data_IF_679633858981
#
_entry.id   IF_679633858981
#
_cell.length_a   1.000
_cell.length_b   1.000
_cell.length_c   1.000
_cell.angle_alpha   90.00
_cell.angle_beta   90.00
_cell.angle_gamma   90.00
#
_symmetry.space_group_name_H-M   'P 1'
#
loop_
_entity.id
_entity.type
_entity.pdbx_description
1 polymer ?
#
# COMPACT_ATOMS: atom_id res chain seq x y z
N UNK A 1 -8.64 14.47 16.22
CA UNK A 1 -7.38 13.56 15.80
C UNK A 1 -7.40 12.64 17.39
N UNK A 2 -7.29 13.71 18.18
CA UNK A 2 -7.15 13.26 19.94
C UNK A 2 -8.23 12.10 20.19
N UNK A 3 -9.68 12.45 20.31
CA UNK A 3 -10.61 11.66 19.98
C UNK A 3 -10.49 10.08 19.67
N UNK A 4 -10.00 10.21 18.47
CA UNK A 4 -9.81 8.84 17.45
C UNK A 4 -8.83 8.24 18.31
N UNK A 5 -7.60 8.78 18.73
CA UNK A 5 -6.86 7.63 19.91
C UNK A 5 -7.75 7.10 21.09
N UNK A 6 -8.36 8.20 21.67
CA UNK A 6 -8.87 8.25 22.75
C UNK A 6 -9.94 6.98 22.37
N UNK A 7 -11.18 6.63 21.43
CA UNK A 7 -11.53 5.75 21.25
C UNK A 7 -11.13 4.41 21.07
N UNK A 8 -9.87 4.47 20.21
CA UNK A 8 -8.96 3.17 20.16
C UNK A 8 -8.28 2.71 21.18
N UNK A 9 -8.33 3.31 22.41
CA UNK A 9 -7.80 2.92 23.59
C UNK A 9 -8.84 2.01 24.19
N UNK A 10 -9.98 2.45 24.51
CA UNK A 10 -10.81 2.20 24.65
C UNK A 10 -11.41 0.80 23.82
N UNK A 11 -11.34 0.49 22.40
CA UNK A 11 -12.05 -0.15 21.51
C UNK A 11 -11.00 -0.25 20.66
N UNK A 12 -10.61 -1.09 19.82
CA UNK A 12 -9.99 -1.32 18.56
C UNK A 12 -10.98 -1.80 17.96
N UNK A 13 -11.18 -0.24 16.67
CA UNK A 13 -11.82 -0.11 15.56
C UNK A 13 -11.65 -0.53 14.37
N UNK A 14 -11.60 -1.21 13.70
CA UNK A 14 -10.64 -1.24 12.30
C UNK A 14 -11.32 -0.03 11.28
N UNK A 15 -12.61 0.67 11.43
CA UNK A 15 -13.04 1.86 10.89
C UNK A 15 -13.58 2.99 11.52
N UNK A 16 -13.37 3.74 10.99
CA UNK A 16 -12.81 4.33 9.67
C UNK A 16 -11.44 3.81 9.63
N UNK A 17 -11.03 3.62 8.26
CA UNK A 17 -9.28 3.99 7.88
C UNK A 17 -9.38 5.23 7.73
N UNK A 18 -8.44 5.50 8.12
CA UNK A 18 -7.73 7.07 8.11
C UNK A 18 -6.72 6.94 6.91
N UNK A 19 -6.94 8.35 6.47
CA UNK A 19 -5.57 8.88 5.26
C UNK A 19 -5.12 9.98 5.82
N UNK A 20 -3.60 10.01 6.16
CA UNK A 20 -3.18 11.20 6.16
C UNK A 20 -2.14 12.44 5.63
N UNK A 21 -3.41 13.49 5.01
CA UNK A 21 -2.21 13.68 3.84
C UNK A 21 -1.54 14.64 4.54
N UNK A 22 0.74 14.11 4.59
CA UNK A 22 0.97 15.16 4.77
C UNK A 22 1.98 15.89 4.16
N UNK A 23 1.84 17.06 3.55
CA UNK A 23 2.32 18.05 2.89
C UNK A 23 3.67 18.07 3.00
N UNK A 24 4.65 17.85 2.01
CA UNK A 24 6.07 17.95 1.94
C UNK A 24 6.44 19.51 1.31
N UNK A 25 7.84 20.00 1.74
CA UNK A 25 8.33 21.15 1.13
C UNK A 25 8.81 20.63 -0.37
N UNK A 26 8.66 21.70 -1.19
CA UNK A 26 8.76 21.25 -2.65
C UNK A 26 10.51 21.42 -2.90
N UNK A 27 10.67 20.64 -3.85
CA UNK A 27 12.20 20.15 -4.35
C UNK A 27 13.15 19.01 -3.35
N UNK A 28 12.25 18.41 -2.84
CA UNK A 28 12.52 17.02 -2.71
C UNK A 28 12.72 16.05 -3.73
N UNK A 29 13.49 15.05 -4.12
CA UNK A 29 13.49 13.80 -4.73
C UNK A 29 13.35 12.43 -4.31
N UNK A 30 12.43 12.00 -4.60
CA UNK A 30 11.97 11.00 -3.58
C UNK A 30 13.01 9.92 -2.37
N UNK A 31 14.13 9.78 -3.48
CA UNK A 31 15.78 9.63 -2.75
C UNK A 31 15.70 9.77 -1.39
N UNK A 32 15.61 11.58 -1.64
CA UNK A 32 15.71 12.34 -0.83
C UNK A 32 14.55 12.44 0.66
N UNK A 33 13.49 12.41 0.18
CA UNK A 33 12.12 11.74 0.88
C UNK A 33 12.47 10.82 1.98
N UNK A 34 12.50 9.64 1.22
CA UNK A 34 12.59 8.13 1.72
C UNK A 34 13.61 8.23 2.69
N UNK A 35 15.20 9.38 2.61
CA UNK A 35 16.05 8.77 3.60
C UNK A 35 15.66 9.52 4.87
N UNK A 36 15.45 10.76 4.31
CA UNK A 36 15.10 11.77 5.65
C UNK A 36 13.28 11.27 6.51
N UNK A 37 12.83 10.44 5.83
CA UNK A 37 11.58 9.78 6.51
C UNK A 37 12.32 8.27 7.75
N UNK A 38 13.76 7.82 6.98
CA UNK A 38 14.09 6.59 7.82
C UNK A 38 14.78 7.46 8.78
N UNK A 39 15.67 8.52 8.52
CA UNK A 39 16.28 9.06 9.90
C UNK A 39 15.46 10.24 10.56
N UNK A 40 13.60 9.88 10.14
CA UNK A 40 13.17 10.43 11.23
C UNK A 40 13.16 11.82 10.94
N UNK A 41 13.71 12.97 9.99
CA UNK A 41 13.57 14.11 9.38
C UNK A 41 12.73 14.52 9.55
N UNK A 42 11.61 15.01 10.30
CA UNK A 42 10.21 16.03 10.50
C UNK A 42 10.10 17.19 9.66
N UNK A 43 11.46 17.76 9.30
CA UNK A 43 11.95 19.33 9.15
C UNK A 43 11.42 19.22 7.36
N UNK A 44 11.33 18.24 6.62
CA UNK A 44 10.58 18.06 5.46
C UNK A 44 9.31 18.42 4.68
N UNK A 45 8.26 18.16 6.39
CA UNK A 45 6.63 18.53 6.29
C UNK A 45 6.41 19.93 6.67
N UNK A 46 5.67 20.23 5.63
CA UNK A 46 5.16 21.76 5.71
C UNK A 46 4.96 22.04 7.79
N UNK A 47 4.16 21.11 7.77
CA UNK A 47 3.47 20.75 9.35
C UNK A 47 4.43 19.84 10.07
N UNK A 48 4.87 20.04 10.91
CA UNK A 48 6.48 18.91 11.11
C UNK A 48 5.55 18.18 12.33
N UNK A 49 4.87 18.46 13.11
CA UNK A 49 4.18 18.94 14.47
C UNK A 49 3.22 17.65 13.95
N UNK A 50 2.65 17.82 13.10
CA UNK A 50 1.23 17.14 12.66
C UNK A 50 2.11 15.80 11.96
N UNK A 51 3.04 15.78 11.37
CA UNK A 51 3.85 14.87 10.33
C UNK A 51 4.00 13.79 11.69
N UNK A 52 4.98 14.16 12.74
CA UNK A 52 5.18 13.58 13.78
C UNK A 52 4.27 12.94 15.01
N UNK A 53 2.80 13.58 15.03
CA UNK A 53 2.05 12.81 15.37
C UNK A 53 1.28 11.95 14.67
N UNK A 54 1.51 11.54 13.35
CA UNK A 54 0.47 11.06 12.86
C UNK A 54 1.98 9.74 12.78
N UNK A 55 2.73 10.07 12.69
CA UNK A 55 3.65 8.85 13.10
C UNK A 55 3.69 8.09 14.60
N UNK A 56 3.49 8.63 15.26
CA UNK A 56 3.62 7.96 16.63
C UNK A 56 2.29 7.27 16.83
N UNK A 57 0.96 8.14 16.34
CA UNK A 57 -0.24 7.35 16.38
C UNK A 57 -0.43 5.95 15.47
N UNK A 58 0.45 6.30 14.18
CA UNK A 58 0.23 5.10 13.73
C UNK A 58 1.10 3.69 14.03
N UNK A 59 2.55 4.24 15.01
CA UNK A 59 3.36 3.19 15.77
C UNK A 59 2.43 2.58 16.72
N UNK A 60 1.48 3.28 17.23
CA UNK A 60 0.50 2.45 18.42
C UNK A 60 -0.90 1.72 17.40
N UNK A 61 -1.13 2.43 16.40
CA UNK A 61 -2.23 1.54 16.14
C UNK A 61 -2.42 1.10 14.81
N UNK A 62 -0.95 1.38 14.28
CA UNK A 62 -0.93 0.93 12.68
C UNK A 62 -2.40 0.78 11.72
N UNK A 63 -3.36 1.50 12.29
CA UNK A 63 -4.45 1.45 11.86
C UNK A 63 -5.20 2.50 10.28
N UNK A 64 -3.50 3.87 10.21
CA UNK A 64 -3.69 4.49 9.01
C UNK A 64 -2.71 4.67 7.62
N UNK A 65 -3.22 5.34 7.04
CA UNK A 65 -2.50 5.49 6.20
C UNK A 65 -1.59 6.64 6.12
N UNK A 66 -0.20 6.60 5.18
CA UNK A 66 0.15 7.86 4.70
C UNK A 66 0.23 8.16 3.68
N UNK A 67 -0.05 9.79 3.07
CA UNK A 67 -0.29 10.22 1.41
C UNK A 67 0.83 11.37 1.62
N UNK A 68 1.79 11.08 1.26
CA UNK A 68 3.14 12.36 0.87
C UNK A 68 2.43 12.79 -0.47
N UNK A 69 2.79 14.36 -0.15
CA UNK A 69 2.03 15.00 -1.76
C UNK A 69 2.79 16.74 -1.59
N UNK A 70 3.71 17.33 -2.67
CA UNK A 70 4.07 18.62 -2.26
C UNK A 70 2.56 19.58 -3.04
N UNK A 71 1.13 18.79 -3.29
CA UNK A 71 0.60 19.91 -3.80
C UNK A 71 -0.90 19.06 -2.89
N UNK A 72 -1.85 20.48 -2.18
CA UNK A 72 -2.41 20.71 -1.26
C UNK A 72 -3.97 19.76 -1.91
N UNK A 73 -3.78 19.88 -3.67
CA UNK A 73 -4.95 19.40 -4.85
C UNK A 73 -5.27 18.26 -4.62
N UNK A 74 -4.45 17.46 -4.34
CA UNK A 74 -4.09 15.84 -4.94
C UNK A 74 -4.66 15.44 -3.04
N UNK A 75 -5.41 14.40 -3.46
CA UNK A 75 -5.66 13.65 -2.33
C UNK A 75 -6.14 11.97 -2.65
N UNK A 76 -5.23 11.17 -1.73
CA UNK A 76 -5.53 9.82 -2.45
C UNK A 76 -6.90 9.20 -0.97
N UNK A 77 -7.65 8.46 -1.96
CA UNK A 77 -8.66 7.71 -1.67
C UNK A 77 -8.28 6.70 -0.89
N UNK A 78 -9.40 5.32 -0.44
CA UNK A 78 -8.53 4.07 0.38
C UNK A 78 -8.55 3.20 -0.05
N UNK A 79 -8.22 3.43 -1.38
CA UNK A 79 -7.50 2.58 -2.49
C UNK A 79 -6.68 3.07 -3.28
N UNK A 80 -5.49 3.94 -2.15
CA UNK A 80 -4.55 4.66 -2.37
C UNK A 80 -4.56 5.13 -4.05
N UNK A 81 -5.65 5.51 -4.62
CA UNK A 81 -5.56 5.92 -6.20
C UNK A 81 -5.69 7.39 -6.12
N UNK A 82 -5.20 8.28 -6.76
CA UNK A 82 -4.82 9.57 -6.47
C UNK A 82 -5.79 10.28 -7.29
N UNK A 83 -6.64 11.46 -6.62
CA UNK A 83 -7.44 11.97 -6.85
C UNK A 83 -6.88 13.83 -7.08
N UNK A 84 -7.07 14.35 -8.41
CA UNK A 84 -6.39 15.84 -8.34
C UNK A 84 -7.66 16.16 -8.24
N UNK A 85 -8.13 16.88 -7.29
CA UNK A 85 -9.61 17.85 -6.68
C UNK A 85 -9.45 19.28 -8.20
N UNK A 86 -7.73 19.67 -8.14
CA UNK A 86 -8.25 20.73 -9.54
C UNK A 86 -8.67 20.30 -10.56
N UNK A 87 -8.80 18.86 -10.81
CA UNK A 87 -9.57 18.39 -12.20
C UNK A 87 -10.56 18.05 -12.31
N UNK A 88 -11.26 18.08 -11.19
CA UNK A 88 -13.17 17.66 -10.79
C UNK A 88 -13.76 18.63 -10.94
N UNK A 89 -14.58 18.29 -12.23
CA UNK A 89 -15.72 19.10 -12.54
C UNK A 89 -16.66 18.49 -12.05
N UNK A 90 -17.46 19.21 -11.10
CA UNK A 90 -18.66 18.86 -10.48
C UNK A 90 -19.39 18.04 -9.37
N UNK A 91 -20.63 17.97 -8.88
CA UNK A 91 -20.81 17.12 -7.32
C UNK A 91 -19.94 15.99 -7.05
N UNK A 92 -19.07 15.93 -6.36
CA UNK A 92 -18.39 14.55 -5.87
C UNK A 92 -19.36 13.95 -4.83
N UNK A 93 -19.75 12.73 -5.40
CA UNK A 93 -20.51 12.07 -4.35
C UNK A 93 -19.75 10.27 -4.90
N UNK A 94 -18.55 9.79 -4.35
CA UNK A 94 -17.92 8.98 -3.97
C UNK A 94 -17.68 8.28 -3.17
N UNK A 95 -17.26 6.91 -3.08
CA UNK A 95 -17.72 6.04 -1.91
C UNK A 95 -15.96 5.67 -2.09
N UNK A 96 -15.48 6.48 -0.72
CA UNK A 96 -13.65 6.84 -0.65
C UNK A 96 -13.39 7.89 -0.89
N UNK A 97 -13.74 8.99 -1.29
CA UNK A 97 -13.17 10.31 -1.48
C UNK A 97 -12.60 10.47 -3.18
N UNK A 98 -13.02 9.50 -3.60
CA UNK A 98 -12.50 9.74 -5.07
C UNK A 98 -12.94 10.24 -6.24
N UNK A 99 -12.80 11.21 -7.27
CA UNK A 99 -13.15 11.49 -8.19
C UNK A 99 -14.43 11.11 -8.67
N UNK A 100 -14.78 11.56 -9.61
CA UNK A 100 -16.26 10.58 -10.52
C UNK A 100 -15.26 9.79 -11.21
N UNK A 101 -16.01 8.28 -11.80
CA UNK A 101 -15.04 7.55 -12.52
C UNK A 101 -13.80 7.08 -12.06
N UNK A 102 -12.94 7.74 -11.10
CA UNK A 102 -11.74 6.80 -10.56
C UNK A 102 -11.95 6.00 -9.26
N UNK A 103 -11.42 5.00 -10.10
CA UNK A 103 -11.33 3.27 -9.41
C UNK A 103 -10.54 2.34 -9.50
N UNK A 104 -10.60 1.09 -9.34
CA UNK A 104 -10.20 0.01 -9.77
C UNK A 104 -10.92 -1.41 -10.82
N UNK A 105 -10.55 -1.33 -12.01
CA UNK A 105 -11.91 -2.12 -12.50
C UNK A 105 -11.38 -3.63 -12.03
N UNK A 106 -10.27 -3.98 -11.84
CA UNK A 106 -9.34 -5.15 -11.33
C UNK A 106 -8.71 -4.84 -10.18
N UNK A 107 -8.28 -5.93 -8.73
CA UNK A 107 -7.12 -5.97 -8.35
C UNK A 107 -7.01 -7.70 -8.44
N UNK A 108 -5.66 -7.79 -8.28
CA UNK A 108 -5.31 -9.13 -7.67
C UNK A 108 -3.95 -8.61 -6.35
N UNK A 109 -4.17 -9.76 -5.82
CA UNK A 109 -3.54 -9.43 -4.57
C UNK A 109 -2.54 -10.88 -4.18
N UNK A 110 -0.86 -10.47 -4.31
CA UNK A 110 -0.22 -11.41 -4.01
C UNK A 110 0.04 -11.95 -2.38
N UNK A 111 0.05 -13.34 -1.94
CA UNK A 111 0.05 -13.49 -0.94
C UNK A 111 1.97 -13.52 -0.91
N UNK A 112 1.99 -12.90 -0.01
CA UNK A 112 3.81 -12.61 0.17
C UNK A 112 4.12 -13.97 1.10
N UNK A 113 3.82 -14.05 2.11
CA UNK A 113 4.26 -15.23 2.75
C UNK A 113 4.20 -16.38 2.00
N UNK A 114 3.49 -16.75 1.11
CA UNK A 114 3.11 -17.96 0.41
C UNK A 114 4.78 -18.10 -0.74
N UNK A 115 4.99 -16.59 -0.78
CA UNK A 115 6.32 -16.51 -1.65
C UNK A 115 7.29 -17.10 -0.46
N UNK A 116 7.74 -16.51 0.51
CA UNK A 116 8.73 -16.43 1.70
C UNK A 116 9.00 -18.68 1.40
N UNK A 117 7.59 -18.76 2.11
CA UNK A 117 7.80 -20.30 2.13
C UNK A 117 8.21 -20.87 1.09
N UNK A 118 7.57 -20.93 -0.10
CA UNK A 118 8.95 -21.56 -1.71
C UNK A 118 10.02 -20.89 -1.67
N UNK A 119 10.61 -19.62 -1.27
CA UNK A 119 11.76 -19.47 -1.61
C UNK A 119 12.57 -20.05 -0.22
N UNK A 120 12.04 -20.47 1.13
CA UNK A 120 13.18 -20.85 2.22
C UNK A 120 12.88 -22.55 1.79
N UNK A 121 12.62 -22.96 0.77
CA UNK A 121 12.46 -24.12 0.53
C UNK A 121 11.57 -25.41 1.32
N UNK A 122 10.44 -24.65 2.31
CA UNK A 122 9.07 -25.38 2.97
C UNK A 122 8.35 -26.35 2.32
N UNK A 123 8.47 -27.79 2.01
CA UNK A 123 7.97 -28.57 1.64
C UNK A 123 6.30 -28.97 2.67
N UNK A 124 5.46 -29.10 2.02
CA UNK A 124 3.97 -29.15 2.68
C UNK A 124 4.81 -30.00 4.06
N UNK A 125 5.82 -30.83 4.40
CA UNK A 125 5.78 -32.18 5.37
C UNK A 125 6.84 -31.66 6.14
N UNK A 126 7.79 -30.88 5.91
CA UNK A 126 9.93 -30.76 6.32
C UNK A 126 9.95 -29.16 6.91
N UNK A 127 10.79 -29.15 8.13
CA UNK A 127 11.13 -27.95 8.52
C UNK A 127 11.99 -27.42 8.06
N UNK A 128 12.45 -26.43 7.95
CA UNK A 128 13.30 -25.57 6.95
C UNK A 128 14.73 -26.25 7.11
N UNK A 129 15.33 -27.25 5.83
CA UNK A 129 16.83 -27.13 5.52
C UNK A 129 17.44 -25.70 5.97
N UNK A 130 18.90 -26.23 6.61
CA UNK A 130 19.27 -25.08 7.40
C UNK A 130 19.90 -24.33 5.79
N UNK A 131 19.22 -22.88 5.87
CA UNK A 131 19.16 -22.02 4.67
C UNK A 131 20.05 -21.02 4.55
N UNK A 132 20.60 -21.02 3.92
CA UNK A 132 20.99 -19.59 3.39
C UNK A 132 19.95 -18.40 3.53
N UNK A 133 19.49 -17.55 4.33
CA UNK A 133 18.87 -16.49 4.38
C UNK A 133 19.35 -15.01 3.23
N UNK A 134 20.19 -15.17 2.89
CA UNK A 134 20.95 -14.48 1.62
C UNK A 134 19.78 -14.81 0.36
N UNK A 135 20.85 -16.37 0.57
CA UNK A 135 20.25 -16.96 -0.92
C UNK A 135 18.50 -17.11 -1.16
N UNK A 136 17.71 -17.12 -0.06
CA UNK A 136 16.81 -17.25 0.51
C UNK A 136 15.74 -16.06 -0.27
N UNK A 137 16.31 -15.19 0.55
CA UNK A 137 16.13 -13.60 -0.01
C UNK A 137 15.89 -13.02 -1.43
N UNK A 138 17.27 -13.55 -1.87
CA UNK A 138 17.22 -13.28 -3.24
C UNK A 138 16.25 -14.25 -4.22
N UNK A 139 16.23 -15.31 -4.06
CA UNK A 139 15.13 -16.21 -4.49
C UNK A 139 13.76 -15.86 -4.25
N UNK A 140 12.99 -15.02 -3.29
CA UNK A 140 11.85 -14.24 -2.86
C UNK A 140 12.09 -13.34 -3.77
N UNK A 141 13.06 -12.42 -3.81
CA UNK A 141 12.88 -11.51 -5.24
C UNK A 141 12.59 -11.82 -6.64
N UNK A 142 13.30 -12.81 -6.83
CA UNK A 142 12.88 -13.58 -8.26
C UNK A 142 11.56 -14.32 -8.46
N UNK A 143 11.06 -14.53 -7.54
CA UNK A 143 9.42 -15.25 -7.27
C UNK A 143 8.59 -14.13 -7.17
N UNK A 144 9.02 -13.25 -6.58
CA UNK A 144 8.00 -11.97 -6.50
C UNK A 144 7.91 -11.29 -7.93
N UNK A 145 8.88 -11.15 -8.25
CA UNK A 145 9.43 -10.11 -9.42
C UNK A 145 8.37 -11.07 -10.69
N UNK A 146 8.54 -12.04 -10.96
CA UNK A 146 7.90 -12.69 -11.64
C UNK A 146 6.52 -13.16 -11.70
N UNK A 147 5.49 -13.59 -10.28
CA UNK A 147 4.12 -13.06 -9.59
C UNK A 147 3.91 -11.74 -10.02
N UNK A 148 4.58 -10.80 -9.88
CA UNK A 148 4.08 -9.33 -10.63
C UNK A 148 4.10 -9.37 -11.88
N UNK A 149 4.78 -9.56 -12.61
CA UNK A 149 4.97 -9.85 -13.86
C UNK A 149 3.69 -10.32 -14.82
N UNK A 150 3.31 -11.43 -14.01
CA UNK A 150 2.46 -12.47 -14.32
C UNK A 150 1.14 -11.74 -13.83
N UNK A 151 1.06 -11.08 -12.93
CA UNK A 151 -0.43 -10.19 -12.86
C UNK A 151 -0.69 -9.29 -13.43
N UNK A 152 0.53 -8.33 -13.91
CA UNK A 152 0.65 -7.33 -14.90
C UNK A 152 -0.08 -7.98 -16.12
N UNK A 153 0.55 -9.09 -16.48
CA UNK A 153 -0.25 -9.17 -17.49
C UNK A 153 -1.60 -9.95 -17.68
N UNK A 154 -1.89 -10.77 -16.79
CA UNK A 154 -3.13 -11.40 -16.57
C UNK A 154 -4.38 -10.00 -16.31
N UNK A 155 -3.75 -8.94 -15.44
CA UNK A 155 -4.78 -7.38 -15.65
C UNK A 155 -4.81 -7.15 -16.56
N UNK A 156 -3.87 -6.79 -17.77
CA UNK A 156 -3.89 -6.16 -18.90
C UNK A 156 -4.59 -7.26 -19.49
N UNK A 157 -4.45 -8.18 -19.74
CA UNK A 157 -5.91 -9.22 -20.41
C UNK A 157 -7.30 -8.76 -20.51
N UNK A 158 -7.44 -8.69 -18.70
CA UNK A 158 -8.72 -8.52 -18.44
C UNK A 158 -9.13 -7.39 -18.89
N UNK A 159 -8.45 -5.80 -19.01
CA UNK A 159 -8.44 -4.73 -19.39
C UNK A 159 -8.70 -4.53 -21.06
N UNK A 160 -8.20 -5.75 -21.77
CA UNK A 160 -8.60 -5.39 -22.95
C UNK A 160 -10.58 -6.48 -23.22
N UNK A 161 -10.49 -7.30 -22.03
CA UNK A 161 -11.61 -7.83 -22.42
C UNK A 161 -12.61 -6.80 -21.60
N UNK A 162 -12.51 -6.31 -21.02
CA UNK A 162 -13.76 -5.51 -20.68
C UNK A 162 -13.99 -3.99 -21.49
N UNK A 163 -12.59 -3.61 -22.26
CA UNK A 163 -12.81 -2.64 -23.49
C UNK A 163 -13.53 -3.45 -24.86
N UNK A 164 -13.16 -4.98 -25.05
CA UNK A 164 -13.87 -4.87 -26.06
C UNK A 164 -15.49 -4.91 -25.58
N UNK A 165 -15.77 -5.40 -24.09
CA UNK A 165 -17.13 -5.84 -24.04
C UNK A 165 -17.84 -4.43 -23.39
N UNK A 166 -17.19 -3.07 -23.48
CA UNK A 166 -17.86 -1.69 -23.54
C UNK A 166 -18.04 -1.54 -25.12
N UNK A 167 -17.00 -1.86 -26.21
CA UNK A 167 -17.47 -1.64 -27.86
C UNK A 167 -18.67 -2.31 -27.96
N UNK A 168 -19.42 -3.71 -27.34
CA UNK A 168 -20.30 -4.24 -27.38
C UNK A 168 -21.36 -4.03 -26.93
N UNK A 169 -21.01 -2.93 -26.25
CA UNK A 169 -22.40 -2.70 -25.55
C UNK A 169 -22.84 -3.58 -23.73
N UNK A 170 -22.32 -4.16 -23.79
CA UNK A 170 -22.27 -5.39 -23.18
C UNK A 170 -21.97 -4.92 -21.36
N UNK A 171 -21.67 -3.19 -21.27
CA UNK A 171 -21.63 -3.05 -20.19
C UNK A 171 -22.13 -1.23 -19.92
N UNK A 172 -23.45 -1.52 -19.67
CA UNK A 172 -24.36 -0.24 -19.94
C UNK A 172 -23.56 1.59 -19.27
N UNK A 173 -22.65 0.90 -17.51
CA UNK A 173 -22.19 2.11 -17.16
C UNK A 173 -21.21 2.72 -17.75
N UNK A 174 -20.75 2.11 -18.68
CA UNK A 174 -19.47 2.63 -19.44
C UNK A 174 -19.79 3.23 -20.31
N UNK A 175 -20.83 2.32 -21.34
CA UNK A 175 -21.41 3.14 -22.32
C UNK A 175 -22.18 4.19 -22.79
N UNK A 176 -22.89 4.44 -21.49
CA UNK A 176 -23.54 6.22 -20.87
C UNK A 176 -22.64 6.65 -20.10
N UNK A 177 -21.85 6.90 -20.43
CA UNK A 177 -20.48 7.54 -20.20
C UNK A 177 -20.50 7.93 -18.34
N UNK A 178 -21.17 6.98 -17.30
CA UNK A 178 -21.00 7.16 -16.16
C UNK A 178 -19.80 6.82 -15.32
N UNK A 179 -19.26 5.80 -15.89
CA UNK A 179 -17.83 5.46 -15.59
C UNK A 179 -17.02 5.15 -16.85
N UNK A 180 -15.32 5.89 -16.73
CA UNK A 180 -14.37 6.04 -17.74
C UNK A 180 -13.34 5.18 -17.51
N UNK A 181 -12.78 4.29 -18.48
CA UNK A 181 -12.15 2.89 -18.45
C UNK A 181 -10.69 3.74 -17.92
N UNK A 182 -10.45 4.44 -19.17
CA UNK A 182 -9.07 5.18 -18.75
C UNK A 182 -9.25 5.65 -17.91
N UNK A 183 -10.49 6.17 -16.78
CA UNK A 183 -10.19 6.55 -15.24
C UNK A 183 -9.63 5.51 -14.37
N UNK A 184 -9.58 4.54 -14.57
CA UNK A 184 -9.87 3.40 -13.85
C UNK A 184 -8.57 2.48 -13.80
N UNK A 185 -8.37 2.23 -13.03
CA UNK A 185 -6.85 1.46 -12.32
C UNK A 185 -6.82 -0.23 -12.51
N UNK A 186 -5.73 -0.89 -12.77
CA UNK A 186 -5.58 -2.05 -12.01
C UNK A 186 -4.56 -2.10 -11.24
N UNK A 187 -4.81 -2.94 -10.56
CA UNK A 187 -4.15 -3.32 -9.08
C UNK A 187 -3.57 -4.09 -8.48
N UNK A 188 -2.16 -4.36 -8.15
CA UNK A 188 -1.56 -5.50 -7.48
C UNK A 188 -0.97 -4.79 -5.95
N UNK A 189 -2.16 -5.67 -5.18
CA UNK A 189 -2.26 -5.61 -3.49
C UNK A 189 -1.41 -6.48 -2.77
N UNK A 190 -0.08 -6.91 -1.57
CA UNK A 190 0.73 -7.33 -1.39
C UNK A 190 -0.35 -8.02 0.40
N UNK A 191 -0.54 -8.76 0.47
CA UNK A 191 -0.73 -9.70 1.80
C UNK A 191 0.57 -10.57 2.54
N UNK A 192 0.44 -10.61 3.64
CA UNK A 192 1.43 -11.55 4.62
C UNK A 192 2.70 -10.70 4.87
N UNK A 193 3.02 -9.53 4.25
CA UNK A 193 4.20 -9.27 4.46
C UNK A 193 5.26 -9.41 5.56
N UNK A 194 4.27 -8.90 6.96
CA UNK A 194 4.66 -9.21 8.19
C UNK A 194 5.25 -10.79 8.49
N UNK A 195 4.34 -11.94 8.38
CA UNK A 195 4.43 -13.22 8.29
C UNK A 195 5.55 -13.56 7.18
N UNK A 196 5.74 -13.03 6.16
CA UNK A 196 6.94 -13.49 5.44
C UNK A 196 8.59 -13.10 6.09
N UNK A 197 8.20 -11.84 7.14
CA UNK A 197 8.94 -11.30 7.47
C UNK A 197 9.89 -12.10 8.83
N UNK A 198 8.32 -12.58 9.27
CA UNK A 198 8.65 -13.29 10.55
C UNK A 198 9.72 -14.59 10.15
N UNK A 199 8.90 -15.04 8.91
CA UNK A 199 9.60 -16.29 8.01
C UNK A 199 11.53 -16.38 8.15
N UNK A 200 11.94 -15.45 7.99
CA UNK A 200 13.15 -14.82 7.33
C UNK A 200 13.77 -14.85 8.59
N UNK A 201 13.00 -14.37 9.92
CA UNK A 201 13.71 -13.58 11.11
C UNK A 201 14.08 -12.62 11.42
N UNK A 202 13.20 -11.70 10.52
CA UNK A 202 13.59 -9.97 10.61
C UNK A 202 12.37 -9.51 11.40
N UNK A 203 11.72 -10.45 12.31
CA UNK A 203 10.85 -9.40 13.44
C UNK A 203 11.81 -9.53 15.15
N UNK A 204 12.07 -8.31 14.92
CA UNK A 204 12.56 -7.83 16.65
C UNK A 204 11.66 -8.06 17.63
N UNK A 205 11.38 -8.89 18.68
CA UNK A 205 11.03 -8.69 20.10
C UNK A 205 11.62 -8.33 21.01
N UNK A 206 11.19 -7.07 21.60
CA UNK A 206 11.39 -6.34 22.92
C UNK A 206 11.09 -7.06 24.21
N UNK A 207 11.94 -6.19 25.28
CA UNK A 207 11.90 -7.15 26.50
C UNK A 207 10.54 -7.16 27.02
N UNK A 208 9.49 -6.48 26.33
CA UNK A 208 7.71 -6.12 26.96
C UNK A 208 7.26 -6.81 25.85
N UNK A 209 7.43 -7.61 24.78
CA UNK A 209 7.04 -8.36 23.73
C UNK A 209 6.67 -7.43 22.85
N UNK A 210 6.68 -6.54 22.85
CA UNK A 210 6.84 -5.99 21.14
C UNK A 210 7.25 -6.12 20.04
N UNK A 211 6.43 -6.46 18.84
CA UNK A 211 7.32 -6.73 17.45
C UNK A 211 7.50 -5.58 16.83
N UNK A 212 8.91 -5.68 16.27
CA UNK A 212 8.79 -4.73 15.29
C UNK A 212 9.68 -5.47 14.16
N UNK A 213 9.81 -4.23 12.77
CA UNK A 213 10.53 -5.40 11.70
C UNK A 213 12.55 -4.85 12.24
N UNK A 214 13.22 -5.53 11.58
CA UNK A 214 14.59 -5.14 11.93
C UNK A 214 15.00 -4.52 10.98
N UNK A 215 16.68 -4.19 11.47
CA UNK A 215 17.01 -3.57 9.90
C UNK A 215 17.29 -3.93 8.55
N UNK A 216 17.43 -4.79 8.99
CA UNK A 216 17.42 -6.11 7.39
C UNK A 216 16.25 -5.96 6.91
N UNK A 217 15.26 -6.55 7.91
CA UNK A 217 13.54 -6.24 6.94
C UNK A 217 13.37 -4.90 6.16
N UNK A 218 13.82 -4.02 6.91
CA UNK A 218 13.27 -2.50 6.48
C UNK A 218 14.65 -2.13 5.30
N UNK A 219 15.62 -2.58 5.12
CA UNK A 219 16.69 -2.47 4.19
C UNK A 219 16.23 -3.53 2.79
N UNK A 220 15.32 -4.51 3.23
CA UNK A 220 14.68 -5.55 2.20
C UNK A 220 13.11 -4.76 1.74
N UNK A 221 12.86 -4.18 2.10
CA UNK A 221 11.54 -3.75 2.20
C UNK A 221 11.28 -2.23 0.99
N UNK A 222 12.29 -1.48 1.11
CA UNK A 222 12.45 -0.44 0.49
C UNK A 222 13.88 -0.61 -0.58
#
# INVERSE_FOLDING_TARGET
MEVVSEIREQQMFTYPVLTYSLLRKNNLTDDELHEMIRTKNWDIFVDKEFARWCSDHNTRWNDSNFFVSDNVGILSNCCRLLSDTNKIEGFQNSIGGSGLSIGSCRVSTINLCRIAYEALGYDKASEPKNINKEKAMQEYLKILERKVLLDCKALTSMRHILKRNIEKGLLPNYTEGAVVLENQFCTIGGIGLYEAMDLFGFINVDEFGYKSYSDEAVKFTT
#
